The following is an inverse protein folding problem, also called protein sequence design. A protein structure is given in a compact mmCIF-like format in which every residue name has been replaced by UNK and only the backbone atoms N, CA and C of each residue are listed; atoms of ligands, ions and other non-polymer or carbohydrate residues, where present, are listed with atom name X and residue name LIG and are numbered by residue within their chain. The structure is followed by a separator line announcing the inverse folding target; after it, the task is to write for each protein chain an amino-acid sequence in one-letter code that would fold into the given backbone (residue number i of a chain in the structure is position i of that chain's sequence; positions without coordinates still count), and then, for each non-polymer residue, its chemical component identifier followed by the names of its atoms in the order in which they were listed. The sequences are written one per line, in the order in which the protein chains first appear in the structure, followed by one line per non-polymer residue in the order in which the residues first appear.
data_IF_313511725384
#
_entry.id   IF_313511725384
#
_cell.length_a   1.000
_cell.length_b   1.000
_cell.length_c   1.000
_cell.angle_alpha   90.00
_cell.angle_beta   90.00
_cell.angle_gamma   90.00
#
_symmetry.space_group_name_H-M   'P 1'
#
loop_
_entity.id
_entity.type
_entity.pdbx_description
1 polymer ?
#
# COMPACT_ATOMS: atom_id res chain seq x y z
N UNK A 1 2.61 -5.93 17.41
CA UNK A 1 4.10 -5.56 16.75
C UNK A 1 4.80 -4.80 17.40
N UNK A 2 6.12 -5.39 18.50
CA UNK A 2 6.74 -4.53 18.97
C UNK A 2 8.21 -4.48 18.07
N UNK A 3 8.29 -3.03 17.38
CA UNK A 3 9.77 -2.74 16.88
C UNK A 3 10.58 -2.31 17.80
N UNK A 4 12.06 -2.46 18.02
CA UNK A 4 13.27 -2.03 18.39
C UNK A 4 13.87 -1.28 17.07
N UNK A 5 14.50 0.21 17.36
CA UNK A 5 15.35 0.68 16.47
C UNK A 5 16.08 1.33 17.25
N UNK A 6 17.23 1.08 16.93
CA UNK A 6 19.01 1.48 17.10
C UNK A 6 19.30 2.72 16.69
N UNK A 7 18.94 3.92 17.54
CA UNK A 7 19.20 5.25 16.96
C UNK A 7 20.65 5.53 16.74
N UNK A 8 21.36 6.10 15.91
CA UNK A 8 22.63 6.60 15.58
C UNK A 8 23.30 7.37 16.43
N UNK A 9 24.14 7.55 17.34
CA UNK A 9 24.75 8.28 18.20
C UNK A 9 25.03 9.77 17.54
N UNK A 10 24.17 10.70 17.80
CA UNK A 10 24.04 12.22 17.60
C UNK A 10 25.23 12.61 18.87
N UNK A 11 26.35 13.58 18.41
CA UNK A 11 26.93 14.57 19.15
C UNK A 11 26.03 15.67 19.33
N UNK A 12 25.94 16.46 20.48
CA UNK A 12 24.99 17.25 21.28
C UNK A 12 24.21 17.96 20.60
N UNK A 13 24.21 18.15 19.09
CA UNK A 13 23.58 19.31 18.33
C UNK A 13 22.19 18.70 17.78
N UNK A 14 21.99 18.12 17.29
CA UNK A 14 20.58 17.79 16.87
C UNK A 14 20.63 16.28 16.53
N UNK A 15 19.51 15.44 17.70
CA UNK A 15 18.92 14.39 17.51
C UNK A 15 17.97 14.05 16.49
N UNK A 16 18.37 12.46 15.62
CA UNK A 16 17.51 12.09 14.66
C UNK A 16 15.96 12.35 15.27
N UNK A 17 15.51 12.45 14.40
CA UNK A 17 13.72 12.48 14.28
C UNK A 17 13.28 11.06 13.61
N UNK A 18 12.66 10.31 14.17
CA UNK A 18 12.38 8.99 14.18
C UNK A 18 10.67 8.99 14.06
N UNK A 19 10.17 8.48 13.38
CA UNK A 19 8.57 8.69 13.10
C UNK A 19 8.28 7.20 12.21
N UNK A 20 6.90 7.25 12.00
CA UNK A 20 6.11 6.47 11.27
C UNK A 20 5.83 7.33 9.64
N UNK A 21 6.23 6.26 8.77
CA UNK A 21 5.79 6.52 7.05
C UNK A 21 4.57 7.51 7.19
N UNK A 22 4.44 8.68 6.94
CA UNK A 22 3.48 9.34 6.30
C UNK A 22 2.86 10.06 7.81
N UNK A 23 3.39 9.75 8.66
CA UNK A 23 2.80 10.18 9.94
C UNK A 23 4.02 11.21 10.97
N UNK A 24 4.75 11.96 10.58
CA UNK A 24 5.48 12.89 10.91
C UNK A 24 4.58 14.31 11.71
N UNK A 25 4.81 14.07 12.70
CA UNK A 25 4.04 15.07 13.63
C UNK A 25 2.72 14.96 13.78
N UNK A 26 1.78 13.62 14.05
CA UNK A 26 0.96 12.89 14.39
C UNK A 26 0.99 13.12 15.62
N UNK A 27 -0.15 13.30 16.45
CA UNK A 27 -0.43 13.74 17.77
C UNK A 27 -0.68 12.23 18.41
N UNK A 28 -1.10 11.32 18.05
CA UNK A 28 -1.31 10.16 18.77
C UNK A 28 0.15 9.59 19.66
N UNK A 29 -0.25 9.44 20.63
CA UNK A 29 1.34 9.17 21.33
C UNK A 29 1.57 7.53 21.32
N UNK A 30 0.28 6.68 20.73
CA UNK A 30 0.85 5.48 20.36
C UNK A 30 0.93 5.12 19.70
N UNK A 31 1.73 6.06 18.35
CA UNK A 31 1.94 5.64 17.19
C UNK A 31 3.27 6.67 17.37
N UNK A 32 3.71 7.16 18.52
CA UNK A 32 4.80 7.89 18.80
C UNK A 32 5.95 6.81 19.16
N UNK A 33 7.76 6.72 19.10
CA UNK A 33 8.50 5.94 19.71
C UNK A 33 8.68 6.22 21.18
N UNK A 34 8.81 5.42 22.06
CA UNK A 34 9.48 4.88 23.66
C UNK A 34 10.15 5.19 23.58
N UNK A 35 11.22 6.33 23.34
CA UNK A 35 12.96 6.43 23.25
C UNK A 35 13.18 6.07 24.55
N UNK A 36 14.47 5.08 24.65
CA UNK A 36 15.27 5.03 26.15
C UNK A 36 16.50 5.08 25.66
N UNK A 37 17.38 6.12 26.20
CA UNK A 37 18.84 6.10 25.78
C UNK A 37 18.89 6.11 24.14
N UNK A 38 19.33 5.04 23.61
CA UNK A 38 19.54 4.88 22.02
C UNK A 38 18.58 4.12 21.57
N UNK A 39 17.66 3.70 22.01
CA UNK A 39 16.79 2.51 21.61
C UNK A 39 15.19 3.29 21.17
N UNK A 40 14.75 3.74 20.54
CA UNK A 40 13.32 3.51 19.77
C UNK A 40 12.86 2.24 19.82
N UNK A 41 11.76 2.55 20.74
CA UNK A 41 10.48 1.31 20.50
C UNK A 41 8.93 1.38 20.43
N UNK A 42 8.98 0.77 19.24
CA UNK A 42 6.83 1.01 18.20
C UNK A 42 6.45 -0.06 18.69
N UNK A 43 5.28 0.65 19.58
CA UNK A 43 4.52 -0.49 19.45
C UNK A 43 2.89 -0.47 18.86
N UNK A 44 3.12 -1.38 17.71
CA UNK A 44 2.03 -1.54 16.48
C UNK A 44 1.04 -2.35 16.61
N UNK A 45 -0.44 -1.69 16.70
CA UNK A 45 -1.68 -2.55 16.67
C UNK A 45 -1.73 -3.32 14.97
N UNK A 46 -1.99 -4.69 15.90
CA UNK A 46 -1.84 -5.87 14.65
C UNK A 46 -3.54 -6.08 14.24
N UNK A 47 -4.53 -5.83 15.54
CA UNK A 47 -6.11 -5.46 15.64
C UNK A 47 -6.34 -4.38 14.78
N UNK A 48 -6.31 -3.07 15.22
CA UNK A 48 -6.60 -1.83 14.90
C UNK A 48 -5.28 -1.76 13.62
N UNK A 49 -5.68 -2.19 12.40
CA UNK A 49 -4.06 -1.54 11.79
C UNK A 49 -4.47 -0.43 10.99
N UNK A 50 -5.51 0.28 11.16
CA UNK A 50 -6.00 1.81 10.43
C UNK A 50 -5.08 2.86 11.92
N UNK A 51 -5.25 2.26 13.33
CA UNK A 51 -4.60 3.16 14.31
C UNK A 51 -3.12 3.77 14.14
N UNK A 52 -1.79 3.18 13.48
CA UNK A 52 -1.03 3.54 13.28
C UNK A 52 -0.53 3.65 11.64
N UNK A 53 -1.42 3.14 10.93
CA UNK A 53 -0.90 3.04 9.55
C UNK A 53 -0.45 1.72 9.08
N UNK A 54 -0.40 0.93 10.01
CA UNK A 54 0.17 -0.33 9.38
C UNK A 54 -1.06 -1.02 8.22
N UNK A 55 0.07 -1.96 6.85
CA UNK A 55 -0.66 -2.11 6.13
C UNK A 55 -0.89 -3.45 6.30
N UNK A 56 -2.38 -3.90 5.81
CA UNK A 56 -2.60 -5.77 6.28
C UNK A 56 -2.67 -6.20 4.93
N UNK A 57 -1.47 -7.21 4.56
CA UNK A 57 -1.89 -8.24 3.19
C UNK A 57 -2.58 -9.61 3.58
N UNK A 58 -3.41 -10.24 3.19
CA UNK A 58 -4.34 -11.41 3.26
C UNK A 58 -4.31 -11.78 2.42
N UNK A 59 -3.56 -13.11 2.07
CA UNK A 59 -3.37 -14.22 1.19
C UNK A 59 -4.99 -15.44 1.38
N UNK A 60 -6.03 -15.01 0.18
CA UNK A 60 -6.94 -15.43 0.22
C UNK A 60 -6.89 -17.04 -0.15
N UNK A 61 -6.15 -17.33 -0.37
CA UNK A 61 -5.79 -19.26 -0.46
C UNK A 61 -5.50 -19.52 0.62
N UNK A 62 -4.57 -19.03 1.17
CA UNK A 62 -3.67 -19.79 2.33
C UNK A 62 -4.20 -19.31 3.35
N UNK A 63 -5.05 -18.30 3.69
CA UNK A 63 -5.25 -17.38 5.23
C UNK A 63 -4.15 -16.82 5.64
N UNK A 64 -3.15 -17.00 5.03
CA UNK A 64 -1.57 -16.12 5.60
C UNK A 64 -1.63 -14.49 5.48
N UNK A 65 -1.67 -13.68 6.59
CA UNK A 65 -1.68 -12.58 7.03
C UNK A 65 -0.48 -12.21 7.16
N UNK A 66 0.08 -10.69 6.40
CA UNK A 66 1.78 -10.28 6.26
C UNK A 66 1.05 -9.32 7.18
N UNK A 67 1.50 -7.88 7.70
CA UNK A 67 1.46 -7.06 8.18
C UNK A 67 2.81 -6.35 8.64
N UNK A 68 3.15 -5.08 7.65
CA UNK A 68 4.00 -4.18 7.18
C UNK A 68 4.04 -2.63 7.33
N UNK A 69 5.04 -2.12 7.37
CA UNK A 69 5.07 -0.49 8.01
C UNK A 69 6.52 0.25 7.52
N UNK A 70 6.51 1.32 7.12
CA UNK A 70 7.83 1.68 7.07
C UNK A 70 8.53 3.22 8.56
N UNK A 71 9.61 3.02 8.97
CA UNK A 71 9.54 4.15 9.67
C UNK A 71 10.83 4.68 9.24
N UNK A 72 10.66 5.67 9.59
CA UNK A 72 11.75 6.51 8.62
C UNK A 72 12.63 7.60 9.93
N UNK A 73 13.80 7.46 9.80
CA UNK A 73 14.51 8.28 10.32
C UNK A 73 15.67 9.29 9.78
N UNK A 74 15.03 10.20 9.91
CA UNK A 74 15.86 11.98 9.31
C UNK A 74 16.59 12.43 10.12
N UNK A 75 18.20 12.30 9.89
CA UNK A 75 18.81 12.87 10.69
C UNK A 75 19.47 14.10 10.21
N UNK A 76 20.85 14.71 10.67
CA UNK A 76 21.62 15.81 9.80
C UNK A 76 21.65 16.20 8.26
N UNK A 77 22.30 16.81 7.47
CA UNK A 77 22.13 17.00 6.17
C UNK A 77 23.50 15.76 6.08
N UNK A 78 24.32 15.20 6.62
CA UNK A 78 24.91 13.97 6.44
C UNK A 78 24.70 12.72 6.72
N UNK A 79 24.16 12.55 7.77
CA UNK A 79 23.26 11.14 7.49
C UNK A 79 21.56 11.21 6.42
N UNK A 80 21.06 12.11 6.04
CA UNK A 80 20.04 12.00 5.45
C UNK A 80 18.66 11.58 6.02
N UNK A 81 18.16 10.93 4.85
CA UNK A 81 16.76 10.45 5.31
C UNK A 81 17.38 8.55 5.12
N UNK A 82 16.77 8.17 6.45
CA UNK A 82 16.48 6.16 5.93
C UNK A 82 15.61 6.12 5.63
N UNK A 83 15.09 5.05 5.41
CA UNK A 83 13.97 3.83 5.71
C UNK A 83 14.16 2.54 6.05
N UNK A 84 13.15 2.54 7.14
CA UNK A 84 13.33 0.63 7.99
C UNK A 84 11.87 0.13 7.47
N UNK A 85 12.17 -0.82 6.71
CA UNK A 85 11.09 -1.68 5.93
C UNK A 85 10.73 -2.75 7.57
N UNK A 86 9.73 -2.59 8.08
CA UNK A 86 9.24 -4.26 8.96
C UNK A 86 7.84 -4.17 9.00
N UNK A 87 8.29 -6.21 9.18
CA UNK A 87 7.45 -6.90 8.83
C UNK A 87 7.25 -7.99 9.75
N UNK A 88 5.62 -7.91 9.92
CA UNK A 88 4.96 -9.41 10.91
C UNK A 88 4.25 -9.96 10.08
N UNK A 89 4.16 -11.30 10.49
CA UNK A 89 3.86 -12.62 9.94
C UNK A 89 3.33 -13.35 10.57
N UNK A 90 1.66 -13.52 10.34
CA UNK A 90 0.71 -14.26 10.84
C UNK A 90 0.18 -15.46 10.12
N UNK A 91 0.45 -16.75 10.02
CA UNK A 91 -0.50 -17.44 9.28
C UNK A 91 -1.69 -17.92 10.34
N UNK A 92 -2.80 -17.71 9.52
CA UNK A 92 -3.77 -18.42 10.40
C UNK A 92 -4.02 -19.93 10.83
N UNK A 93 -4.84 -20.19 11.67
CA UNK A 93 -4.67 -21.88 11.80
C UNK A 93 -5.09 -22.16 10.66
N UNK A 94 -4.27 -23.71 10.22
CA UNK A 94 -4.67 -24.40 9.24
C UNK A 94 -5.93 -24.95 9.62
N UNK A 95 -6.95 -24.68 8.94
CA UNK A 95 -7.85 -25.22 9.04
C UNK A 95 -7.19 -26.19 7.38
N UNK A 96 -6.60 -27.16 7.48
CA UNK A 96 -6.11 -28.14 6.71
C UNK A 96 -7.61 -28.98 6.84
N UNK A 97 -8.43 -28.89 6.19
CA UNK A 97 -9.43 -29.88 5.77
C UNK A 97 -8.71 -30.39 4.79
N UNK A 98 -7.82 -30.96 5.16
CA UNK A 98 -7.15 -32.18 4.62
C UNK A 98 -9.05 -32.85 3.35
N UNK A 99 -8.87 -32.72 2.29
CA UNK A 99 -9.73 -33.00 1.75
C UNK A 99 -9.10 -34.39 1.37
N UNK A 100 -9.37 -35.26 1.88
CA UNK A 100 -9.00 -36.31 1.58
C UNK A 100 -9.59 -36.80 0.48
N UNK A 101 -8.96 -36.38 -0.71
CA UNK A 101 -8.89 -36.92 -1.96
C UNK A 101 -9.15 -38.54 -1.51
N UNK A 102 -10.56 -39.31 -1.88
CA UNK A 102 -10.25 -40.62 -1.63
C UNK A 102 -9.53 -41.42 -2.91
N UNK A 103 -8.48 -41.56 -3.29
CA UNK A 103 -8.08 -42.10 -4.12
C UNK A 103 -8.84 -43.35 -4.49
N UNK A 104 -9.83 -42.95 -5.65
CA UNK A 104 -10.35 -44.49 -6.48
C UNK A 104 -9.35 -45.31 -7.04
N UNK A 105 -8.65 -45.80 -7.25
CA UNK A 105 -7.61 -47.02 -7.10
C UNK A 105 -8.23 -47.70 -8.26
N UNK A 106 -8.19 -46.70 -9.76
CA UNK A 106 -7.98 -47.95 -10.55
C UNK A 106 -7.03 -48.34 -10.31
N UNK A 107 -6.88 -49.21 -10.26
CA UNK A 107 -5.64 -50.00 -10.01
C UNK A 107 -5.83 -51.13 -11.36
N UNK A 108 -5.76 -50.38 -12.74
CA UNK A 108 -5.62 -51.43 -14.12
C UNK A 108 -4.77 -50.72 -14.74
N UNK A 109 -3.67 -50.50 -14.72
CA UNK A 109 -2.67 -50.30 -15.64
C UNK A 109 -2.37 -51.11 -17.42
N UNK A 110 -2.99 -50.40 -18.39
CA UNK A 110 -3.22 -51.00 -19.81
C UNK A 110 -2.17 -52.04 -19.71
N UNK A 111 -3.06 -53.39 -20.46
CA UNK A 111 -1.54 -54.03 -20.85
C UNK A 111 -0.22 -53.83 -21.54
N UNK A 112 0.90 -53.73 -21.41
CA UNK A 112 2.17 -53.31 -21.40
C UNK A 112 2.47 -51.92 -21.03
N UNK A 113 1.50 -51.46 -20.01
CA UNK A 113 2.49 -50.62 -19.40
C UNK A 113 3.66 -51.20 -18.55
N UNK A 114 4.68 -50.55 -19.10
CA UNK A 114 6.19 -50.51 -18.03
C UNK A 114 6.70 -49.01 -17.42
N UNK A 115 6.46 -49.13 -16.21
CA UNK A 115 7.20 -48.25 -15.80
C UNK A 115 8.89 -48.02 -15.73
N UNK A 116 9.42 -46.86 -16.05
CA UNK A 116 10.73 -46.96 -16.32
C UNK A 116 11.21 -47.31 -14.91
N UNK A 117 12.22 -47.95 -14.58
CA UNK A 117 13.18 -48.12 -13.27
C UNK A 117 13.74 -46.68 -12.71
N UNK A 118 13.84 -46.00 -13.59
CA UNK A 118 14.62 -44.80 -13.23
C UNK A 118 13.99 -43.51 -13.75
N UNK A 119 13.21 -42.93 -13.70
CA UNK A 119 13.19 -41.66 -13.92
C UNK A 119 13.26 -40.49 -13.45
N UNK A 120 14.72 -40.25 -14.40
CA UNK A 120 15.71 -39.14 -14.25
C UNK A 120 15.12 -37.77 -14.34
N UNK A 121 14.31 -37.13 -13.34
CA UNK A 121 13.48 -36.06 -13.26
C UNK A 121 14.92 -34.88 -13.08
N UNK A 122 15.33 -34.90 -14.39
CA UNK A 122 16.71 -34.06 -14.86
C UNK A 122 16.63 -32.49 -14.19
N UNK A 123 15.14 -32.08 -13.61
CA UNK A 123 15.21 -30.77 -13.01
C UNK A 123 13.58 -30.67 -12.96
N UNK A 124 12.94 -30.75 -11.38
CA UNK A 124 12.04 -30.16 -11.26
C UNK A 124 12.10 -28.21 -10.76
N UNK A 125 11.78 -27.12 -11.63
CA UNK A 125 11.75 -25.68 -11.04
C UNK A 125 10.20 -25.60 -10.34
N UNK A 126 10.44 -25.31 -8.95
CA UNK A 126 9.09 -24.76 -8.91
C UNK A 126 9.51 -23.27 -8.09
N UNK A 127 9.04 -22.34 -9.01
CA UNK A 127 8.61 -20.98 -8.21
C UNK A 127 7.93 -21.20 -7.52
N UNK A 128 7.70 -19.99 -6.84
CA UNK A 128 6.97 -19.45 -5.69
C UNK A 128 6.41 -18.07 -6.21
N UNK A 129 5.26 -17.44 -6.54
CA UNK A 129 4.81 -16.17 -6.33
C UNK A 129 5.56 -15.61 -5.39
N UNK A 130 5.86 -14.17 -5.92
CA UNK A 130 6.08 -13.03 -4.56
C UNK A 130 5.14 -12.94 -3.55
N UNK A 131 4.95 -12.46 -2.51
CA UNK A 131 4.35 -11.86 -1.43
C UNK A 131 4.05 -10.37 -2.03
N UNK A 132 2.97 -9.48 -2.77
CA UNK A 132 2.87 -8.42 -3.22
C UNK A 132 2.89 -7.19 -1.70
N UNK A 133 4.16 -6.45 -1.60
CA UNK A 133 4.23 -5.26 -1.43
C UNK A 133 3.87 -4.04 -1.98
N UNK A 134 3.11 -3.21 -1.41
CA UNK A 134 2.86 -2.03 -2.20
C UNK A 134 3.54 -0.85 -1.28
N UNK A 135 3.53 0.21 -2.68
CA UNK A 135 3.88 1.65 -1.65
C UNK A 135 2.67 2.41 -2.31
N UNK A 136 2.38 3.50 -1.03
CA UNK A 136 1.64 4.19 -1.45
C UNK A 136 2.15 5.63 -1.75
N UNK A 137 1.88 6.69 -2.54
CA UNK A 137 2.31 8.19 -2.50
C UNK A 137 1.66 9.44 -2.82
N UNK A 138 1.69 10.76 -2.64
CA UNK A 138 1.02 11.45 -3.07
C UNK A 138 1.52 12.33 -3.19
N UNK A 139 1.35 12.96 -4.79
CA UNK A 139 2.17 13.99 -5.61
C UNK A 139 1.16 15.09 -6.01
N UNK A 140 2.11 16.37 -5.86
CA UNK A 140 1.62 17.39 -5.73
C UNK A 140 2.34 18.04 -7.15
N UNK A 141 1.68 18.77 -8.33
CA UNK A 141 2.36 19.24 -9.22
C UNK A 141 3.33 18.26 -10.55
N UNK A 142 3.64 17.21 -9.92
CA UNK A 142 4.47 15.73 -10.51
C UNK A 142 5.16 15.43 -9.61
N UNK A 143 5.69 16.22 -8.15
CA UNK A 143 6.45 15.97 -7.44
C UNK A 143 5.85 15.20 -6.24
N UNK A 144 6.74 13.60 -6.08
CA UNK A 144 6.31 12.68 -4.72
C UNK A 144 6.50 14.06 -3.59
N UNK A 145 5.17 13.91 -3.04
CA UNK A 145 5.34 14.54 -1.33
C UNK A 145 5.47 13.67 -0.55
N UNK A 146 6.57 13.54 0.07
CA UNK A 146 7.00 12.61 1.27
C UNK A 146 6.92 13.35 2.18
N UNK A 147 6.08 12.98 3.73
CA UNK A 147 6.17 13.52 5.27
C UNK A 147 5.12 14.79 4.74
N UNK A 148 5.29 15.65 5.70
CA UNK A 148 4.42 17.01 5.99
C UNK A 148 4.12 17.80 5.32
N UNK A 149 3.42 17.35 4.09
CA UNK A 149 2.30 18.36 3.31
C UNK A 149 1.39 19.56 3.76
N UNK A 150 1.72 20.42 3.64
CA UNK A 150 1.53 21.45 4.43
C UNK A 150 0.47 21.66 3.08
N UNK A 151 -0.72 21.19 2.72
CA UNK A 151 -1.62 21.75 1.83
C UNK A 151 -2.70 22.34 1.99
N UNK A 152 -2.96 23.28 1.48
CA UNK A 152 -4.31 24.29 1.46
C UNK A 152 -5.74 23.53 0.90
N UNK A 153 -6.69 23.51 1.47
CA UNK A 153 -7.69 23.00 1.01
C UNK A 153 -8.10 23.92 -0.51
N UNK A 154 -8.77 22.08 -1.18
CA UNK A 154 -9.02 22.44 -2.83
C UNK A 154 -7.90 22.33 -3.50
N UNK A 155 -6.58 22.19 -3.20
CA UNK A 155 -5.41 21.72 -3.96
C UNK A 155 -5.66 20.64 -4.64
N UNK A 156 -4.99 20.90 -5.85
CA UNK A 156 -5.15 19.43 -6.53
C UNK A 156 -3.95 18.75 -6.26
N UNK A 157 -4.57 17.41 -6.03
CA UNK A 157 -3.45 16.36 -5.47
C UNK A 157 -3.59 14.83 -6.60
N UNK A 158 -2.74 14.23 -6.59
CA UNK A 158 -2.91 12.74 -7.05
C UNK A 158 -1.93 11.50 -6.10
N UNK A 159 -3.36 10.73 -5.80
CA UNK A 159 -2.91 9.70 -4.65
C UNK A 159 -2.67 8.67 -5.95
N UNK A 160 -1.25 7.95 -5.65
CA UNK A 160 -0.62 6.83 -6.26
C UNK A 160 -0.06 5.39 -5.38
N UNK A 161 -0.89 4.24 -6.21
CA UNK A 161 -0.84 3.00 -5.12
C UNK A 161 -0.41 2.18 -6.24
N UNK A 162 1.45 1.10 -5.99
CA UNK A 162 2.09 0.97 -6.50
C UNK A 162 2.45 -0.43 -5.93
N UNK A 163 2.64 -1.36 -7.02
CA UNK A 163 3.44 -2.26 -6.83
C UNK A 163 5.34 -2.68 -6.36
N UNK A 164 5.80 -2.95 -5.56
CA UNK A 164 7.17 -3.45 -5.63
C UNK A 164 7.56 -3.71 -7.12
N UNK A 165 9.04 -4.01 -7.55
CA UNK A 165 9.06 -4.34 -8.87
C UNK A 165 9.34 -6.06 -8.73
N UNK A 166 9.27 -6.35 -7.77
CA UNK A 166 9.31 -8.09 -7.44
C UNK A 166 7.64 -8.52 -7.93
N UNK A 167 6.79 -7.61 -7.53
CA UNK A 167 5.63 -8.18 -7.50
C UNK A 167 4.34 -7.26 -8.74
N UNK A 168 5.05 -6.43 -9.29
CA UNK A 168 4.64 -5.61 -10.06
C UNK A 168 4.55 -7.11 -12.00
N UNK A 169 5.83 -7.92 -12.29
CA UNK A 169 5.71 -8.28 -13.63
C UNK A 169 4.08 -9.99 -12.95
N UNK A 170 3.57 -10.29 -11.83
CA UNK A 170 2.64 -11.37 -11.90
C UNK A 170 1.66 -10.73 -11.33
N UNK A 171 1.09 -9.83 -10.37
CA UNK A 171 0.07 -9.17 -10.07
C UNK A 171 -0.55 -7.92 -10.56
N UNK A 172 -1.89 -7.60 -10.48
CA UNK A 172 -2.49 -6.61 -10.93
C UNK A 172 -3.00 -5.80 -9.50
N UNK A 173 -3.64 -4.33 -9.64
CA UNK A 173 -4.09 -3.87 -8.57
C UNK A 173 -5.66 -3.53 -9.07
N UNK A 174 -6.29 -3.60 -7.38
CA UNK A 174 -7.77 -2.76 -8.17
C UNK A 174 -8.30 -2.37 -6.51
N UNK A 175 -8.35 -1.03 -6.69
CA UNK A 175 -9.00 -0.34 -5.17
C UNK A 175 -10.87 -0.74 -5.30
N UNK A 176 -10.59 -1.41 -4.27
CA UNK A 176 -12.40 -1.80 -4.03
C UNK A 176 -13.00 -0.59 -2.66
N UNK A 177 -12.15 -0.35 -1.86
CA UNK A 177 -13.16 0.74 -1.09
C UNK A 177 -12.17 1.39 -0.36
N UNK A 178 -12.38 2.64 -0.41
CA UNK A 178 -11.93 3.65 0.27
C UNK A 178 -13.13 4.51 1.04
N UNK A 179 -12.27 5.12 2.36
CA UNK A 179 -12.96 6.00 3.15
C UNK A 179 -12.05 6.78 3.81
N UNK A 180 -12.79 8.10 4.10
CA UNK A 180 -12.14 9.24 4.54
C UNK A 180 -12.45 9.73 5.95
N UNK A 181 -11.70 10.11 6.66
CA UNK A 181 -12.09 10.09 8.40
C UNK A 181 -11.20 10.97 8.68
N UNK A 182 -11.26 11.99 9.78
CA UNK A 182 -10.98 12.98 10.78
C UNK A 182 -10.00 12.26 12.05
N UNK A 183 -9.84 10.84 12.08
CA UNK A 183 -9.27 9.86 12.82
C UNK A 183 -10.70 9.93 14.20
N UNK A 184 -11.39 10.53 14.41
CA UNK A 184 -12.25 10.98 15.53
C UNK A 184 -13.73 10.59 15.78
N UNK A 185 -14.10 10.68 14.68
CA UNK A 185 -15.92 11.05 15.17
C UNK A 185 -16.13 11.15 13.29
N UNK A 186 -15.65 11.77 11.87
CA UNK A 186 -16.43 11.87 11.07
C UNK A 186 -15.76 10.61 9.94
N UNK A 187 -16.02 10.13 9.43
CA UNK A 187 -16.20 9.35 8.25
C UNK A 187 -16.78 8.95 6.96
N UNK A 188 -16.37 9.11 5.84
CA UNK A 188 -16.91 9.11 4.55
C UNK A 188 -16.49 8.76 3.26
N UNK A 189 -16.88 7.51 2.99
CA UNK A 189 -17.17 6.78 1.57
C UNK A 189 -17.02 7.30 0.65
N UNK A 190 -15.48 7.40 -0.09
CA UNK A 190 -15.07 7.81 -1.16
C UNK A 190 -15.21 7.03 -2.12
N UNK A 191 -14.51 5.89 -2.31
CA UNK A 191 -15.06 4.81 -3.30
C UNK A 191 -15.69 3.70 -3.01
N UNK A 192 -16.28 3.60 -3.83
CA UNK A 192 -17.24 1.96 -3.34
C UNK A 192 -17.96 1.54 -4.23
N UNK A 193 -17.04 -0.22 -4.23
CA UNK A 193 -16.93 -1.00 -4.83
C UNK A 193 -16.29 -0.51 -6.31
N UNK A 194 -14.76 0.11 -6.45
CA UNK A 194 -14.23 0.26 -7.21
C UNK A 194 -14.67 1.83 -7.91
N UNK A 195 -15.79 2.36 -7.71
CA UNK A 195 -16.52 3.38 -8.23
C UNK A 195 -16.45 4.73 -7.57
N UNK A 196 -15.67 6.00 -7.76
CA UNK A 196 -16.10 7.03 -7.18
C UNK A 196 -17.35 7.49 -6.87
N UNK A 197 -17.68 7.76 -5.74
CA UNK A 197 -19.26 8.08 -4.85
C UNK A 197 -19.31 9.87 -5.06
N UNK A 198 -18.09 10.94 -4.85
CA UNK A 198 -18.07 12.00 -5.80
C UNK A 198 -16.99 12.13 -6.30
N UNK A 199 -16.99 12.19 -7.41
CA UNK A 199 -15.60 12.23 -9.06
C UNK A 199 -14.69 13.70 -8.82
N UNK A 200 -16.09 15.01 -8.13
CA UNK A 200 -15.07 16.47 -7.71
C UNK A 200 -14.01 16.62 -6.77
N UNK A 201 -13.93 15.80 -5.51
CA UNK A 201 -13.83 15.55 -4.33
C UNK A 201 -12.69 14.14 -4.85
N UNK A 202 -13.11 13.10 -5.80
CA UNK A 202 -12.04 12.11 -5.56
C UNK A 202 -12.54 11.26 -6.45
N UNK A 203 -11.36 11.53 -7.97
CA UNK A 203 -11.92 10.46 -9.12
C UNK A 203 -11.86 8.99 -9.19
N UNK A 204 -12.39 8.26 -9.92
CA UNK A 204 -11.91 6.85 -9.78
C UNK A 204 -10.58 6.72 -10.31
N UNK A 205 -10.05 5.53 -9.70
CA UNK A 205 -8.87 5.00 -9.95
C UNK A 205 -8.45 4.71 -11.53
N UNK A 206 -7.55 4.69 -12.11
CA UNK A 206 -7.04 4.72 -12.92
C UNK A 206 -5.83 3.52 -13.24
N UNK A 207 -5.38 3.18 -14.38
CA UNK A 207 -4.41 2.66 -14.33
C UNK A 207 -4.13 1.63 -16.12
N UNK A 208 -2.60 2.05 -16.44
CA UNK A 208 -2.28 1.40 -17.94
C UNK A 208 -2.01 0.23 -17.81
N UNK A 209 -1.03 -0.10 -16.42
CA UNK A 209 -0.35 -1.80 -17.12
C UNK A 209 -0.61 -2.44 -15.70
N UNK A 210 -1.73 -2.02 -14.85
CA UNK A 210 -2.12 -2.55 -14.03
C UNK A 210 -1.65 -2.46 -12.59
N UNK A 211 -0.62 -2.62 -12.72
CA UNK A 211 0.84 -2.88 -11.33
C UNK A 211 0.41 -1.24 -10.61
N UNK A 212 -0.14 -0.30 -11.61
CA UNK A 212 0.26 1.23 -11.06
C UNK A 212 -1.05 2.01 -11.44
N UNK A 213 -2.03 2.74 -10.03
CA UNK A 213 -3.02 2.57 -9.87
C UNK A 213 -2.84 4.24 -9.92
N UNK A 214 -3.64 5.21 -10.62
CA UNK A 214 -3.74 6.70 -10.16
C UNK A 214 -4.95 7.23 -9.73
N UNK A 215 -5.03 8.26 -8.70
CA UNK A 215 -6.42 8.79 -8.65
C UNK A 215 -6.13 10.37 -8.36
N UNK A 216 -7.03 11.45 -9.24
CA UNK A 216 -6.67 12.83 -8.86
C UNK A 216 -7.87 13.16 -7.62
N UNK A 217 -7.40 14.08 -6.66
CA UNK A 217 -8.31 14.11 -5.87
C UNK A 217 -8.09 15.70 -4.88
N UNK A 218 -9.13 16.39 -4.67
CA UNK A 218 -8.97 17.71 -4.35
C UNK A 218 -9.09 17.84 -2.74
N UNK A 219 -7.56 18.51 -1.98
CA UNK A 219 -7.37 18.12 -0.61
C UNK A 219 -8.62 18.91 -0.02
N UNK A 220 -8.95 18.29 1.20
CA UNK A 220 -10.30 18.96 1.93
C UNK A 220 -10.01 18.44 3.39
N UNK A 221 -10.73 19.51 4.06
CA UNK A 221 -10.86 19.68 5.73
C UNK A 221 -11.04 19.09 6.66
N UNK A 222 -11.42 18.38 7.21
CA UNK A 222 -12.44 18.20 8.53
C UNK A 222 -12.26 19.02 9.22
N UNK A 223 -13.54 20.22 9.87
CA UNK A 223 -13.07 21.14 10.67
C UNK A 223 -12.47 21.17 12.03
N UNK A 224 -12.58 20.15 12.61
CA UNK A 224 -11.64 19.42 13.76
C UNK A 224 -10.97 18.66 13.95
N UNK A 225 -10.39 18.96 12.58
CA UNK A 225 -8.79 17.91 12.48
C UNK A 225 -8.16 18.62 11.27
N UNK A 226 -6.67 18.88 11.86
CA UNK A 226 -5.44 18.99 10.74
C UNK A 226 -5.55 17.84 10.23
N UNK A 227 -5.30 16.21 10.68
CA UNK A 227 -4.95 15.10 9.72
C UNK A 227 -6.10 14.32 9.36
N UNK A 228 -6.30 14.12 7.74
CA UNK A 228 -6.80 13.35 7.56
C UNK A 228 -6.47 12.07 6.93
N UNK A 229 -6.92 11.14 7.49
CA UNK A 229 -6.64 9.91 7.12
C UNK A 229 -7.66 8.96 6.18
N UNK A 230 -7.04 8.34 4.75
CA UNK A 230 -7.69 7.50 4.16
C UNK A 230 -7.61 6.79 4.24
N UNK A 231 -8.35 5.34 4.34
CA UNK A 231 -8.68 3.99 4.65
C UNK A 231 -8.85 3.31 3.25
N UNK A 232 -7.99 2.23 2.59
CA UNK A 232 -8.54 1.95 1.63
C UNK A 232 -8.26 0.30 1.81
N UNK A 233 -9.21 -0.27 0.90
CA UNK A 233 -9.30 -1.79 0.61
C UNK A 233 -8.62 -2.01 -0.74
N UNK A 234 -7.58 -2.46 -1.18
CA UNK A 234 -6.82 -2.84 -2.27
C UNK A 234 -6.79 -4.33 -2.45
N UNK A 235 -7.19 -5.23 -3.78
CA UNK A 235 -7.33 -6.46 -4.26
C UNK A 235 -6.54 -6.66 -5.08
N UNK A 236 -5.43 -7.87 -4.98
CA UNK A 236 -4.67 -8.45 -6.12
C UNK A 236 -5.08 -9.29 -6.54
N UNK A 237 -5.32 -9.18 -8.19
CA UNK A 237 -5.54 -9.96 -9.13
C UNK A 237 -3.82 -10.98 -9.81
N UNK A 238 -3.92 -11.91 -10.69
CA UNK A 238 -3.17 -12.25 -11.53
C UNK A 238 -3.53 -11.68 -12.66
N UNK A 239 -1.92 -10.90 -13.32
CA UNK A 239 -1.69 -9.92 -14.34
C UNK A 239 -2.71 -8.40 -13.99
N UNK A 240 -3.48 -8.78 -14.87
CA UNK A 240 -4.28 -7.19 -14.28
C UNK A 240 -6.04 -7.18 -14.26
N UNK A 241 -6.61 -6.37 -13.34
CA UNK A 241 -7.39 -7.27 -12.65
C UNK A 241 -8.77 -6.08 -13.48
N UNK A 242 -10.01 -6.90 -13.21
CA UNK A 242 -11.15 -6.86 -14.23
C UNK A 242 -11.64 -5.56 -13.97
N UNK A 243 -11.50 -4.43 -14.28
CA UNK A 243 -12.14 -3.39 -14.24
C UNK A 243 -14.30 -3.48 -14.14
N UNK A 244 -14.81 -2.92 -13.68
CA UNK A 244 -16.43 -2.45 -13.29
C UNK A 244 -16.29 -1.49 -14.08
N UNK A 245 -17.33 -1.23 -14.78
CA UNK A 245 -17.93 -0.12 -15.65
C UNK A 245 -19.46 0.92 -14.38
N UNK A 246 -18.15 1.62 -14.01
CA UNK A 246 -19.11 3.00 -13.26
C UNK A 246 -20.04 3.13 -13.96
N UNK A 247 -21.21 3.76 -13.06
CA UNK A 247 -22.76 4.36 -13.56
C UNK A 247 -22.20 5.77 -14.44
N UNK A 248 -21.31 6.23 -14.52
CA UNK A 248 -20.89 7.22 -15.28
C UNK A 248 -20.45 7.13 -16.34
N UNK A 249 -20.23 5.76 -16.99
CA UNK A 249 -19.70 5.57 -18.23
C UNK A 249 -17.34 4.73 -17.94
N UNK A 250 -17.20 5.30 -16.95
CA UNK A 250 -15.71 5.67 -16.09
C UNK A 250 -15.33 4.38 -15.99
N UNK A 251 -14.50 3.48 -16.41
CA UNK A 251 -14.33 2.23 -15.86
C UNK A 251 -13.25 2.24 -14.41
N UNK A 252 -13.98 2.20 -13.29
CA UNK A 252 -13.34 1.65 -12.03
C UNK A 252 -13.03 0.19 -11.73
N UNK A 253 -12.02 -0.28 -10.76
CA UNK A 253 -11.36 -1.72 -10.54
C UNK A 253 -12.33 -2.19 -9.21
N UNK A 254 -12.93 -3.40 -9.61
CA UNK A 254 -13.84 -4.01 -8.72
C UNK A 254 -14.56 -4.91 -9.23
N UNK A 255 -15.32 -5.33 -8.06
CA UNK A 255 -16.50 -6.64 -8.60
C UNK A 255 -17.73 -6.00 -9.39
N UNK A 256 -17.81 -6.87 -10.63
CA UNK A 256 -19.22 -6.78 -11.60
C UNK A 256 -20.07 -7.17 -10.57
N UNK A 257 -21.45 -6.67 -10.58
CA UNK A 257 -22.48 -7.30 -10.34
C UNK A 257 -23.42 -8.33 -11.37
N UNK A 258 -23.29 -9.68 -10.84
CA UNK A 258 -24.14 -10.25 -11.55
C UNK A 258 -23.37 -11.40 -12.72
N UNK A 259 -22.74 -12.57 -12.70
CA UNK A 259 -23.38 -13.27 -12.97
C UNK A 259 -23.84 -14.62 -12.26
N UNK A 260 -24.87 -14.83 -11.66
CA UNK A 260 -25.56 -16.23 -11.39
C UNK A 260 -24.82 -17.15 -12.28
N UNK A 261 -24.31 -17.79 -12.22
CA UNK A 261 -23.99 -19.30 -12.00
C UNK A 261 -22.48 -20.01 -11.16
N UNK A 262 -22.90 -21.21 -10.69
CA UNK A 262 -21.66 -21.54 -10.09
C UNK A 262 -20.51 -21.27 -10.50
N UNK A 263 -19.66 -20.65 -9.95
CA UNK A 263 -18.73 -19.97 -10.30
C UNK A 263 -17.15 -19.55 -9.21
N UNK A 264 -15.74 -19.92 -10.14
CA UNK A 264 -14.77 -20.43 -9.30
C UNK A 264 -14.15 -19.40 -8.76
N UNK A 265 -13.28 -19.34 -7.61
CA UNK A 265 -12.69 -18.05 -7.15
C UNK A 265 -12.57 -16.96 -7.80
N UNK A 266 -12.84 -15.93 -6.89
CA UNK A 266 -12.99 -14.66 -7.88
C UNK A 266 -11.25 -13.94 -8.26
N UNK A 267 -11.24 -13.92 -9.60
CA UNK A 267 -9.86 -13.89 -10.22
C UNK A 267 -9.18 -12.66 -9.51
N UNK A 268 -10.00 -11.69 -9.35
CA UNK A 268 -9.49 -10.20 -8.63
C UNK A 268 -9.23 -10.38 -7.02
N UNK A 269 -9.12 -11.85 -6.37
CA UNK A 269 -9.12 -11.77 -4.16
C UNK A 269 -8.50 -12.43 -4.47
N UNK A 270 -6.85 -12.79 -4.65
CA UNK A 270 -5.70 -13.80 -4.75
C UNK A 270 -5.40 -13.30 -2.94
N UNK A 271 -5.14 -11.62 -2.98
CA UNK A 271 -4.63 -11.02 -2.02
C UNK A 271 -5.57 -9.64 -1.87
N UNK A 272 -6.21 -9.47 -0.27
CA UNK A 272 -6.70 -8.47 -0.24
C UNK A 272 -6.02 -7.67 0.81
N UNK A 273 -5.45 -6.31 0.22
CA UNK A 273 -4.77 -5.41 1.61
C UNK A 273 -5.50 -4.43 1.53
N UNK A 274 -5.49 -4.33 3.66
CA UNK A 274 -5.83 -3.46 4.17
C UNK A 274 -4.70 -2.31 4.44
N UNK A 275 -4.89 -1.00 4.12
CA UNK A 275 -4.16 0.36 4.13
C UNK A 275 -4.84 1.62 4.83
N UNK A 276 -3.85 2.17 5.30
CA UNK A 276 -4.12 3.36 5.73
C UNK A 276 -3.03 4.39 5.27
N UNK A 277 -3.43 5.73 4.93
CA UNK A 277 -2.56 6.73 4.52
C UNK A 277 -3.17 8.15 4.91
N UNK A 278 -2.34 8.61 5.92
CA UNK A 278 -2.43 10.12 6.44
C UNK A 278 -1.65 11.64 5.54
N UNK A 279 -2.39 12.07 5.59
CA UNK A 279 -2.31 13.36 4.73
C UNK A 279 -2.67 14.57 6.22
N UNK A 280 -1.51 15.70 6.26
CA UNK A 280 -1.52 16.87 7.16
C UNK A 280 -2.54 17.80 6.28
N UNK A 281 -3.38 18.86 6.69
CA UNK A 281 -3.96 19.94 5.57
C UNK A 281 -4.08 20.94 6.83
N UNK A 282 -3.18 22.10 6.25
CA UNK A 282 -3.48 23.38 7.25
C UNK A 282 -4.00 24.29 5.94
N UNK A 283 -4.65 25.56 6.90
CA UNK A 283 -5.40 26.49 6.37
C UNK A 283 -3.84 27.40 5.92
N UNK A 284 -3.53 27.55 4.43
CA UNK A 284 -2.98 28.59 4.87
C UNK A 284 -3.38 30.10 4.57
N UNK A 285 -2.98 31.44 5.09
CA UNK A 285 -3.77 32.58 4.97
C UNK A 285 -3.23 32.91 3.28
N UNK A 286 -4.56 33.39 2.43
CA UNK A 286 -4.75 33.32 0.96
C UNK A 286 -5.21 32.52 0.03
N UNK A 287 -5.89 31.17 0.68
CA UNK A 287 -6.37 30.36 -0.21
C UNK A 287 -7.92 31.19 -0.34
N UNK A 288 -7.87 30.70 -1.61
CA UNK A 288 -9.16 31.29 -2.35
C UNK A 288 -10.77 30.74 -1.70
N UNK A 289 -11.36 31.60 -0.72
CA UNK A 289 -12.76 31.35 0.29
C UNK A 289 -13.80 31.11 -0.74
N UNK A 290 -13.80 31.00 -1.71
CA UNK A 290 -14.89 30.38 -2.86
C UNK A 290 -14.64 28.87 -2.90
N UNK A 291 -13.58 28.59 -3.36
CA UNK A 291 -13.41 27.01 -3.59
C UNK A 291 -13.45 26.50 -2.12
N UNK A 292 -13.21 27.06 -1.32
CA UNK A 292 -12.96 26.50 0.37
C UNK A 292 -14.95 25.81 0.41
N UNK A 293 -15.59 26.98 0.21
CA UNK A 293 -16.84 26.66 0.23
C UNK A 293 -17.67 25.85 -0.83
N UNK A 294 -17.41 25.73 -1.89
CA UNK A 294 -17.63 24.69 -2.77
C UNK A 294 -17.45 23.28 -2.76
N UNK A 295 -15.81 23.26 -1.83
CA UNK A 295 -15.60 22.22 -1.42
C UNK A 295 -16.54 21.40 0.14
N UNK A 296 -16.70 22.31 0.59
CA UNK A 296 -17.67 22.23 1.93
C UNK A 296 -19.27 22.15 1.39
N UNK A 297 -19.69 22.59 0.59
CA UNK A 297 -21.27 22.37 -0.26
C UNK A 297 -20.74 20.79 -0.82
N UNK A 298 -19.83 19.94 -1.69
CA UNK A 298 -19.64 19.16 -2.04
C UNK A 298 -19.89 17.59 -1.13
N UNK A 299 -18.71 18.11 0.23
CA UNK A 299 -18.58 17.42 1.38
C UNK A 299 -20.42 17.37 1.68
N UNK A 300 -21.31 18.41 2.02
CA UNK A 300 -22.18 18.05 2.49
C UNK A 300 -22.92 17.01 1.20
N UNK A 301 -22.88 16.85 0.06
CA UNK A 301 -23.75 16.07 -0.87
C UNK A 301 -22.97 15.05 -0.87
N UNK A 302 -21.53 14.54 -0.63
CA UNK A 302 -20.95 13.36 -0.29
C UNK A 302 -21.81 12.62 0.86
N UNK A 303 -21.82 13.35 2.02
CA UNK A 303 -22.50 12.71 3.29
C UNK A 303 -23.79 12.81 2.57
N UNK A 304 -24.98 12.96 2.13
CA UNK A 304 -25.88 12.63 1.72
C UNK A 304 -25.80 11.56 0.81
N UNK A 305 -25.10 11.70 0.12
CA UNK A 305 -25.28 10.25 -1.32
C UNK A 305 -24.34 9.21 -0.10
N UNK A 306 -23.59 8.97 0.95
CA UNK A 306 -23.08 8.04 1.59
C UNK A 306 -23.87 7.60 2.20
N UNK A 307 -25.11 8.38 2.66
CA UNK A 307 -26.69 7.95 3.45
C UNK A 307 -27.69 7.28 2.89
N UNK A 308 -27.61 7.74 1.40
CA UNK A 308 -28.58 6.86 0.26
C UNK A 308 -28.17 5.88 0.01
N UNK A 309 -26.62 5.64 -0.05
CA UNK A 309 -25.40 4.46 -0.07
C UNK A 309 -26.09 3.11 0.73
N UNK A 310 -25.72 3.71 1.98
CA UNK A 310 -26.00 2.70 3.14
C UNK A 310 -27.67 2.19 3.29
N UNK A 311 -28.42 3.04 3.11
CA UNK A 311 -29.84 2.34 2.94
C UNK A 311 -30.28 1.31 1.96
N UNK A 312 -29.59 1.48 0.62
CA UNK A 312 -29.45 0.70 -0.37
C UNK A 312 -28.79 -0.30 0.14
N UNK A 313 -27.75 -0.84 0.32
CA UNK A 313 -27.12 -1.52 0.73
C UNK A 313 -27.34 -2.77 2.10
N UNK A 314 -28.41 -1.98 2.98
CA UNK A 314 -28.99 -2.54 3.88
C UNK A 314 -30.08 -3.70 3.38
N UNK A 315 -30.91 -3.31 2.15
CA UNK A 315 -31.34 -3.51 1.13
C UNK A 315 -31.08 -5.14 0.63
N UNK A 316 -29.87 -5.50 0.62
CA UNK A 316 -28.65 -6.46 0.52
C UNK A 316 -27.42 -6.70 1.12
N UNK A 317 -28.05 -7.19 2.21
CA UNK A 317 -26.81 -7.84 2.99
C UNK A 317 -25.25 -7.51 2.75
N UNK A 318 -24.41 -6.43 3.10
CA UNK A 318 -23.20 -6.67 3.27
C UNK A 318 -23.14 -5.17 4.06
N UNK A 319 -23.33 -4.83 4.81
CA UNK A 319 -22.81 -3.47 5.58
C UNK A 319 -22.59 -3.64 7.00
N UNK A 320 -21.73 -4.91 7.53
CA UNK A 320 -21.99 -4.86 8.85
C UNK A 320 -20.74 -5.73 9.30
N UNK A 321 -19.71 -6.17 8.21
CA UNK A 321 -18.92 -6.81 8.31
C UNK A 321 -17.64 -6.01 9.01
N UNK A 322 -17.74 -4.96 9.39
CA UNK A 322 -16.30 -3.67 9.79
C UNK A 322 -17.30 -3.27 11.49
N UNK A 323 -18.51 -3.46 11.46
CA UNK A 323 -19.15 -3.16 12.88
C UNK A 323 -18.85 -3.94 14.00
N UNK A 324 -18.81 -4.86 14.08
CA UNK A 324 -19.43 -6.00 14.79
C UNK A 324 -17.99 -6.60 15.84
N UNK A 325 -16.69 -6.37 15.63
CA UNK A 325 -15.77 -6.61 15.89
C UNK A 325 -15.39 -5.56 17.39
N UNK A 326 -16.36 -4.96 17.69
CA UNK A 326 -16.34 -4.02 18.96
C UNK A 326 -16.77 -4.40 20.39
N UNK A 327 -17.95 -5.26 20.11
CA UNK A 327 -18.42 -5.73 20.86
C UNK A 327 -18.83 -7.57 21.31
N UNK A 328 -17.98 -7.94 21.38
CA UNK A 328 -18.26 -9.72 22.19
C UNK A 328 -16.78 -9.84 23.17
N UNK A 329 -17.17 -9.49 24.58
CA UNK A 329 -16.90 -10.41 25.74
C UNK A 329 -17.06 -11.34 25.69
N UNK A 330 -15.56 -12.32 25.60
CA UNK A 330 -15.51 -13.09 25.93
C UNK A 330 -13.88 -13.75 26.64
N UNK A 331 -14.36 -14.14 28.01
CA UNK A 331 -13.14 -14.57 29.00
C UNK A 331 -12.25 -16.08 28.43
N UNK A 332 -11.00 -15.56 28.14
CA UNK A 332 -10.29 -16.70 29.09
C UNK A 332 -9.98 -17.60 27.90
N UNK A 333 -8.51 -17.39 27.69
CA UNK A 333 -7.32 -18.58 28.00
C UNK A 333 -6.11 -17.93 27.16
N UNK A 334 -5.22 -17.61 27.86
CA UNK A 334 -3.72 -17.12 27.33
C UNK A 334 -3.12 -18.22 26.07
N UNK A 335 -2.83 -17.74 25.03
CA UNK A 335 -2.25 -18.22 23.63
C UNK A 335 -1.37 -17.53 23.17
N UNK A 336 0.07 -17.82 23.92
CA UNK A 336 0.95 -16.78 23.40
C UNK A 336 1.20 -16.94 21.83
N UNK A 337 0.47 -15.87 20.75
CA UNK A 337 0.90 -16.61 19.38
C UNK A 337 2.53 -16.11 19.02
N UNK A 338 2.95 -17.41 18.71
CA UNK A 338 4.58 -17.46 18.08
C UNK A 338 4.78 -16.62 16.83
N UNK A 339 5.45 -15.46 17.11
CA UNK A 339 6.23 -14.38 16.42
C UNK A 339 7.33 -15.18 15.33
N UNK A 340 6.61 -15.48 14.27
CA UNK A 340 8.03 -15.99 13.48
C UNK A 340 8.55 -14.68 12.99
N UNK A 341 9.37 -14.72 13.00
CA UNK A 341 10.69 -13.37 12.47
C UNK A 341 10.20 -11.90 12.40
N UNK A 342 10.96 -10.97 12.79
CA UNK A 342 10.97 -9.61 12.95
C UNK A 342 12.13 -9.84 11.49
N UNK A 343 11.76 -9.56 10.32
CA UNK A 343 13.21 -9.37 9.19
C UNK A 343 13.04 -8.30 9.06
N UNK A 344 14.32 -7.28 9.78
CA UNK A 344 14.29 -5.96 9.47
C UNK A 344 15.21 -5.78 7.80
N UNK A 345 14.50 -5.55 6.40
CA UNK A 345 14.86 -5.49 5.45
C UNK A 345 15.68 -4.53 5.39
N UNK A 346 16.75 -4.30 4.18
CA UNK A 346 17.82 -3.61 4.19
C UNK A 346 17.59 -1.71 3.89
N UNK A 347 18.74 -0.86 4.36
CA UNK A 347 18.98 0.45 4.47
C UNK A 347 19.00 0.60 2.64
N UNK A 348 18.24 1.65 2.41
CA UNK A 348 18.02 2.16 1.05
C UNK A 348 18.51 3.97 1.22
N UNK A 349 19.83 3.99 0.90
CA UNK A 349 20.08 5.84 0.75
C UNK A 349 19.49 6.43 -0.22
N UNK A 350 18.65 7.08 0.07
CA UNK A 350 18.43 8.08 -1.39
C UNK A 350 19.45 9.21 -1.21
N UNK A 351 20.29 8.97 -1.79
CA UNK A 351 21.38 10.23 -2.45
C UNK A 351 20.69 11.01 -3.36
N UNK A 352 20.10 12.49 -3.06
CA UNK A 352 20.10 13.11 -3.62
C UNK A 352 20.70 13.92 -4.40
N UNK A 353 20.97 13.35 -5.64
CA UNK A 353 22.63 14.05 -6.40
C UNK A 353 22.04 15.58 -7.05
N UNK A 354 21.84 16.88 -6.60
CA UNK A 354 21.98 18.00 -7.28
C UNK A 354 23.22 18.56 -7.14
N UNK A 355 24.36 18.58 -8.36
CA UNK A 355 25.65 18.75 -8.47
C UNK A 355 25.66 19.06 -10.21
N UNK A 356 26.07 20.32 -10.35
CA UNK A 356 25.55 21.16 -11.32
C UNK A 356 26.92 20.73 -12.74
N UNK A 357 26.69 20.49 -13.81
CA UNK A 357 28.16 20.48 -14.29
C UNK A 357 28.27 22.01 -14.78
N UNK A 358 29.29 22.23 -14.23
CA UNK A 358 30.25 23.68 -14.86
C UNK A 358 31.04 22.92 -15.64
N UNK A 359 30.51 23.06 -17.23
CA UNK A 359 32.14 22.95 -18.04
C UNK A 359 32.68 24.26 -17.99
N UNK A 360 33.68 24.75 -17.50
CA UNK A 360 35.01 25.54 -17.58
C UNK A 360 35.98 24.67 -19.00
N UNK A 361 35.44 25.44 -20.07
CA UNK A 361 36.57 25.24 -20.97
C UNK A 361 38.25 25.77 -20.81
N UNK A 362 39.19 24.86 -20.82
CA UNK A 362 40.35 25.84 -20.97
C UNK A 362 41.76 24.08 -20.91
N UNK A 363 41.63 23.36 -22.30
CA UNK A 363 43.15 23.11 -22.20
C UNK A 363 43.07 22.39 -24.15
N UNK A 364 43.70 23.83 -24.38
CA UNK A 364 43.65 22.91 -26.13
C UNK A 364 45.12 21.41 -26.38
N UNK A 365 46.03 21.04 -26.97
CA UNK A 365 47.05 20.55 -27.65
C UNK A 365 47.47 19.12 -27.31
N UNK A 366 47.78 18.74 -28.51
CA UNK A 366 47.96 17.20 -28.15
C UNK A 366 47.58 16.25 -28.01
N UNK A 367 47.23 15.17 -29.53
CA UNK A 367 47.66 13.82 -29.72
C UNK A 367 46.72 12.97 -30.47
N UNK A 368 47.19 14.09 -31.82
CA UNK A 368 46.95 13.83 -33.37
C UNK A 368 48.06 13.29 -34.08
N UNK A 369 49.13 12.28 -34.07
CA UNK A 369 49.72 11.86 -34.82
C UNK A 369 49.81 9.94 -33.99
N UNK A 370 50.23 9.05 -34.94
CA UNK A 370 50.54 8.14 -35.74
C UNK A 370 48.82 7.37 -34.94
N UNK A 371 48.26 6.49 -36.19
CA UNK A 371 48.05 5.61 -36.99
C UNK A 371 47.23 5.23 -37.81
N UNK A 372 47.77 5.94 -39.26
CA UNK A 372 47.75 4.99 -40.30
C UNK A 372 48.92 5.52 -41.15
N UNK A 373 49.51 3.97 -41.77
CA UNK A 373 50.35 3.50 -42.58
C UNK A 373 50.98 2.43 -42.45
N UNK A 374 50.30 1.28 -42.42
CA UNK A 374 51.19 0.05 -42.66
C UNK A 374 50.11 -1.48 -43.46
N UNK A 375 49.85 -0.59 -44.70
CA UNK A 375 48.82 -1.64 -45.45
C UNK A 375 49.44 -1.32 -47.06
N UNK A 376 50.59 -1.63 -47.40
CA UNK A 376 50.87 -1.84 -48.47
C UNK A 376 52.38 -2.23 -49.04
N UNK A 377 52.30 -3.63 -49.50
CA UNK A 377 53.97 -4.40 -49.83
C UNK A 377 54.95 -4.42 -50.26
N UNK A 378 55.68 -5.49 -49.21
CA UNK A 378 56.21 -6.34 -50.41
C UNK A 378 56.36 -8.05 -49.29
#
# INVERSE_FOLDING_TARGET
MRVEVVLPNSNEKSSPSIYLDGMKGYPNPKCQPEVRDNLAEFKLSLLDIYECGVTRVVNKITGKKVFYHKIIIEGDQSFGKEVISVKCIITGPHNATLHNHGIVRRDVLPVGFQEPEDLEIATSITEKAPEPVLGVGVRQNGNLVSGDLNVSPGTPLQMEIFLDKNSAPVYGLGVTFMQVTDTLSQEETIIFNGCSVDPYLFENFNTEDGDFLTAKFRAFKFPESTFVQFRGTVNVCLDKCQGIQCSNGQIGYGRRRRAVNQTPADPNKIFEISLATFIKVNYQEGVDQKAVADIENKIKQLKLANQKLARNSRAGTMYETIKEESTKTLSGSDGMAKVEETVLFAREIVENSSTSIRISGYLMVSFMIFVISRIVRN
#
